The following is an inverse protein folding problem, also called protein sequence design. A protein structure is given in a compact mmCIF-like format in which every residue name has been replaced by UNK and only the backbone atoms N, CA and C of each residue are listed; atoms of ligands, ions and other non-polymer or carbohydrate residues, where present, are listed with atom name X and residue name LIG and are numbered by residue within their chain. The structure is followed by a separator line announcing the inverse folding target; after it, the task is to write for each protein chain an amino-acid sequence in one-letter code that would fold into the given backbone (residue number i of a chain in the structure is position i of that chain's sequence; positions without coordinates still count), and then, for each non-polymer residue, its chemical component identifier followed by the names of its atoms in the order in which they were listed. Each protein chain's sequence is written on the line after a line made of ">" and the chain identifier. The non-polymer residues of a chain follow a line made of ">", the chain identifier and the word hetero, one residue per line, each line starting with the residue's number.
data_IF_450804070794
#
_entry.id   IF_450804070794
#
_cell.length_a   1.000
_cell.length_b   1.000
_cell.length_c   1.000
_cell.angle_alpha   90.00
_cell.angle_beta   90.00
_cell.angle_gamma   90.00
#
_symmetry.space_group_name_H-M   'P 1'
#
loop_
_entity.id
_entity.type
_entity.pdbx_description
1 polymer ?
#
# COMPACT_ATOMS: atom_id res chain seq x y z
N UNK A 1 3.09 32.35 -51.17
CA UNK A 1 3.69 33.62 -50.33
C UNK A 1 3.28 32.99 -48.78
N UNK A 2 4.46 32.15 -48.18
CA UNK A 2 5.93 32.85 -48.27
C UNK A 2 6.07 34.33 -47.86
N UNK A 3 5.98 34.24 -46.29
CA UNK A 3 6.78 35.28 -45.34
C UNK A 3 8.40 34.82 -44.59
N UNK A 4 9.28 35.01 -44.52
CA UNK A 4 10.16 34.62 -43.80
C UNK A 4 10.36 36.04 -43.31
N UNK A 5 10.61 36.66 -42.16
CA UNK A 5 11.71 37.49 -41.67
C UNK A 5 12.47 37.14 -40.79
N UNK A 6 13.90 37.00 -40.71
CA UNK A 6 15.12 36.39 -39.78
C UNK A 6 16.06 37.94 -39.30
N UNK A 7 16.52 37.98 -38.65
CA UNK A 7 17.30 38.51 -37.98
C UNK A 7 17.58 38.01 -35.87
N UNK A 8 19.44 38.16 -35.82
CA UNK A 8 19.90 38.47 -37.10
C UNK A 8 21.56 38.07 -35.70
N UNK A 9 22.65 37.78 -35.88
CA UNK A 9 23.13 37.12 -34.87
C UNK A 9 24.91 37.83 -35.08
N UNK A 10 25.94 38.15 -33.85
CA UNK A 10 27.09 39.00 -34.14
C UNK A 10 27.89 38.03 -33.56
N UNK A 11 28.64 37.63 -33.89
CA UNK A 11 29.77 36.91 -32.98
C UNK A 11 31.04 37.90 -32.76
N UNK A 12 31.64 37.97 -31.91
CA UNK A 12 33.37 38.58 -31.73
C UNK A 12 33.67 37.80 -30.50
N UNK A 13 35.16 36.64 -30.79
CA UNK A 13 36.10 36.38 -29.85
C UNK A 13 37.65 36.63 -30.37
N UNK A 14 38.12 37.45 -30.08
CA UNK A 14 39.31 37.56 -29.75
C UNK A 14 40.52 37.57 -29.04
N UNK A 15 41.98 37.61 -29.14
CA UNK A 15 42.52 36.84 -27.84
C UNK A 15 43.65 38.11 -26.87
N UNK A 16 44.16 37.13 -25.53
CA UNK A 16 45.37 36.98 -25.12
C UNK A 16 46.27 38.83 -25.05
N UNK A 17 47.37 39.52 -24.90
CA UNK A 17 48.58 38.31 -24.55
C UNK A 17 49.04 39.72 -23.04
N UNK A 18 49.71 39.11 -21.67
CA UNK A 18 51.32 38.39 -21.45
C UNK A 18 51.35 38.08 -20.24
N UNK A 19 52.83 37.51 -20.41
CA UNK A 19 53.60 36.52 -19.44
C UNK A 19 54.70 37.27 -19.02
N UNK A 20 55.28 37.62 -17.87
CA UNK A 20 56.88 37.60 -17.57
C UNK A 20 56.54 37.47 -15.84
N UNK A 21 57.65 36.38 -15.44
CA UNK A 21 58.91 36.51 -15.42
C UNK A 21 59.75 37.31 -14.39
N UNK A 22 59.66 36.89 -13.12
CA UNK A 22 60.78 35.97 -12.35
C UNK A 22 62.20 36.42 -12.66
N UNK A 23 62.93 36.63 -11.84
CA UNK A 23 63.12 36.24 -10.15
C UNK A 23 64.01 37.61 -9.65
N UNK A 24 64.17 37.74 -8.09
CA UNK A 24 65.72 37.23 -7.53
C UNK A 24 66.01 37.15 -5.97
N UNK A 25 66.95 36.80 -5.44
CA UNK A 25 67.17 36.82 -4.43
C UNK A 25 68.06 37.69 -3.55
N UNK A 26 68.25 37.10 -1.94
CA UNK A 26 69.21 38.33 -1.16
C UNK A 26 68.99 39.11 -0.76
N UNK A 27 68.84 39.89 0.92
CA UNK A 27 70.19 39.49 1.76
C UNK A 27 70.05 39.78 2.46
N UNK A 28 71.18 39.51 3.45
CA UNK A 28 71.11 39.00 5.11
C UNK A 28 71.56 40.45 5.98
N UNK A 29 71.27 39.90 7.24
CA UNK A 29 70.47 41.04 8.25
C UNK A 29 71.48 42.02 9.15
N UNK A 30 71.14 43.19 9.96
CA UNK A 30 71.89 43.41 10.70
C UNK A 30 72.37 43.06 11.99
N UNK A 31 73.48 43.38 12.64
CA UNK A 31 74.04 42.63 13.79
C UNK A 31 74.23 43.49 15.31
N UNK A 32 74.09 42.47 16.06
CA UNK A 32 75.41 42.58 17.08
C UNK A 32 75.46 41.66 18.29
N UNK A 33 76.68 41.06 18.92
CA UNK A 33 76.49 40.60 20.15
C UNK A 33 77.96 40.95 20.73
N UNK A 34 78.22 40.90 22.10
CA UNK A 34 78.94 40.19 22.76
C UNK A 34 77.96 39.71 23.97
N UNK A 35 78.19 38.43 24.47
CA UNK A 35 79.37 38.11 24.95
C UNK A 35 79.59 38.27 26.35
N UNK A 36 80.05 37.96 27.54
CA UNK A 36 80.56 36.27 27.74
C UNK A 36 79.68 36.11 28.99
N UNK A 37 79.56 35.06 29.89
CA UNK A 37 80.35 33.94 30.84
C UNK A 37 79.11 32.86 31.07
N UNK A 38 80.11 31.69 31.05
CA UNK A 38 80.11 30.58 30.98
C UNK A 38 79.60 30.60 32.94
N UNK A 39 78.66 29.47 33.25
CA UNK A 39 78.47 28.75 34.12
C UNK A 39 77.92 27.27 33.55
N UNK A 40 78.96 26.40 34.14
CA UNK A 40 78.30 24.91 34.31
C UNK A 40 77.57 24.06 35.04
N UNK A 41 76.19 24.01 34.52
CA UNK A 41 75.66 23.08 35.07
C UNK A 41 74.60 22.22 34.45
N UNK A 42 75.20 21.16 34.70
CA UNK A 42 74.49 19.86 34.29
C UNK A 42 72.87 19.26 34.56
N UNK A 43 72.07 20.15 33.96
CA UNK A 43 70.69 19.79 34.12
C UNK A 43 70.30 18.55 33.34
N UNK A 44 69.64 17.37 33.78
CA UNK A 44 68.88 16.12 33.23
C UNK A 44 68.43 16.39 31.81
N UNK A 45 68.78 15.71 30.97
CA UNK A 45 67.67 15.14 29.79
C UNK A 45 66.00 14.75 30.34
N UNK A 46 65.00 15.53 30.27
CA UNK A 46 63.62 14.62 30.88
C UNK A 46 63.19 13.30 30.14
N UNK A 47 63.30 12.69 30.81
CA UNK A 47 62.68 11.59 30.79
C UNK A 47 61.27 11.52 30.76
N UNK A 48 61.07 10.72 29.32
CA UNK A 48 59.30 10.91 28.86
C UNK A 48 59.77 9.38 30.12
N UNK A 49 58.40 10.02 30.48
CA UNK A 49 57.91 8.66 31.85
C UNK A 49 56.97 7.90 31.28
N UNK A 50 57.80 6.56 30.48
CA UNK A 50 56.66 5.59 29.28
C UNK A 50 55.65 5.52 30.82
N UNK A 51 54.37 5.71 30.38
CA UNK A 51 53.17 5.77 30.97
C UNK A 51 52.83 4.14 30.97
N UNK A 52 53.70 3.08 30.50
CA UNK A 52 52.97 1.62 30.04
C UNK A 52 54.83 0.56 30.26
N UNK A 53 55.20 0.66 31.55
CA UNK A 53 56.10 -0.36 31.66
C UNK A 53 55.59 -1.42 32.72
N UNK A 54 54.12 -1.97 32.62
CA UNK A 54 54.13 -3.12 33.14
C UNK A 54 53.61 -3.86 32.39
N UNK A 55 53.65 -5.07 31.88
CA UNK A 55 52.56 -6.36 31.35
C UNK A 55 51.54 -6.48 31.84
N UNK A 56 50.48 -5.86 31.22
CA UNK A 56 49.18 -6.56 32.74
C UNK A 56 49.06 -8.35 32.95
N UNK A 57 49.02 -7.93 34.27
CA UNK A 57 48.45 -9.22 34.69
C UNK A 57 47.40 -10.26 34.09
N UNK A 58 46.84 -11.38 33.97
CA UNK A 58 46.32 -12.11 33.25
C UNK A 58 44.90 -11.71 33.93
N UNK A 59 44.98 -11.30 35.26
CA UNK A 59 43.40 -10.90 35.60
C UNK A 59 43.23 -9.60 35.17
N UNK A 60 44.22 -8.89 34.78
CA UNK A 60 44.02 -7.27 33.93
C UNK A 60 43.21 -7.54 32.69
N UNK A 61 44.19 -8.23 31.62
CA UNK A 61 43.87 -8.85 30.89
C UNK A 61 42.45 -9.45 30.99
N UNK A 62 42.19 -10.05 31.23
CA UNK A 62 40.87 -10.82 31.78
C UNK A 62 39.51 -10.31 31.48
N UNK A 63 40.08 -8.79 32.48
CA UNK A 63 39.04 -8.23 33.03
C UNK A 63 38.72 -7.41 31.43
N UNK A 64 40.09 -6.76 31.23
CA UNK A 64 39.64 -6.16 29.67
C UNK A 64 38.98 -6.50 28.77
N UNK A 65 39.17 -8.01 28.48
CA UNK A 65 38.21 -9.13 27.09
C UNK A 65 37.21 -9.07 27.89
N UNK A 66 36.97 -9.21 29.39
CA UNK A 66 35.65 -9.39 29.56
C UNK A 66 34.57 -7.48 29.53
N UNK A 67 34.90 -6.68 29.55
CA UNK A 67 34.69 -5.38 29.44
C UNK A 67 34.07 -4.81 27.93
N UNK A 68 35.33 -5.73 26.92
CA UNK A 68 35.16 -5.38 25.77
C UNK A 68 34.24 -6.29 25.12
N UNK A 69 33.83 -7.29 25.86
CA UNK A 69 32.80 -8.73 25.25
C UNK A 69 31.39 -7.64 25.50
N UNK A 70 31.48 -7.35 26.87
CA UNK A 70 30.16 -6.74 27.43
C UNK A 70 29.60 -5.61 26.04
N UNK A 71 30.78 -4.24 26.13
CA UNK A 71 30.85 -3.51 25.18
C UNK A 71 30.02 -3.70 24.01
N UNK A 72 30.73 -4.68 23.28
CA UNK A 72 30.23 -5.62 21.76
C UNK A 72 28.86 -6.33 21.60
N UNK A 73 28.56 -6.86 23.02
CA UNK A 73 27.10 -7.13 23.07
C UNK A 73 26.29 -6.20 23.01
N UNK A 74 26.68 -5.77 24.28
CA UNK A 74 25.27 -4.33 24.37
C UNK A 74 25.70 -3.23 23.14
N UNK A 75 26.77 -3.14 21.87
CA UNK A 75 26.26 -2.40 21.22
C UNK A 75 25.62 -3.00 19.80
N UNK A 76 25.75 -4.68 20.48
CA UNK A 76 24.78 -5.52 19.28
C UNK A 76 23.00 -5.52 19.76
N UNK A 77 23.27 -5.59 20.97
CA UNK A 77 21.71 -5.59 21.54
C UNK A 77 21.67 -4.35 21.34
N UNK A 78 22.12 -2.89 21.42
CA UNK A 78 21.20 -1.77 21.09
C UNK A 78 21.08 -1.35 19.64
N UNK A 79 21.89 -2.24 18.59
CA UNK A 79 21.65 -2.25 17.13
C UNK A 79 20.43 -3.16 16.91
N UNK A 80 20.64 -4.72 17.05
CA UNK A 80 19.91 -5.93 17.14
C UNK A 80 18.37 -5.44 17.97
N UNK A 81 18.21 -4.85 18.85
CA UNK A 81 16.98 -4.90 19.73
C UNK A 81 16.00 -3.82 18.69
N UNK A 82 16.33 -2.72 18.51
CA UNK A 82 15.45 -2.15 17.65
C UNK A 82 15.01 -2.85 16.36
N UNK A 83 15.88 -3.61 15.66
CA UNK A 83 15.78 -3.63 14.46
C UNK A 83 14.81 -5.32 14.69
N UNK A 84 15.08 -5.86 15.39
CA UNK A 84 14.31 -6.91 15.73
C UNK A 84 12.63 -6.68 16.19
N UNK A 85 12.65 -5.97 16.84
CA UNK A 85 11.45 -4.91 17.20
C UNK A 85 10.61 -4.37 16.49
N UNK A 86 11.26 -3.67 15.65
CA UNK A 86 11.15 -2.83 14.32
C UNK A 86 10.50 -4.46 13.23
N UNK A 87 11.15 -5.29 13.22
CA UNK A 87 10.33 -6.29 12.50
C UNK A 87 9.56 -7.49 12.83
N UNK A 88 9.41 -7.39 14.41
CA UNK A 88 8.39 -7.93 15.44
C UNK A 88 7.19 -7.39 15.11
N UNK A 89 6.69 -6.06 15.75
CA UNK A 89 6.26 -4.93 15.57
C UNK A 89 5.94 -4.45 14.69
N UNK A 90 6.12 -5.09 13.37
CA UNK A 90 6.16 -4.67 11.92
C UNK A 90 5.48 -3.27 11.36
N UNK A 91 4.38 -2.91 12.28
CA UNK A 91 4.13 -1.26 11.80
C UNK A 91 4.91 -0.29 11.84
N UNK A 92 5.28 0.24 10.56
CA UNK A 92 5.31 1.49 10.62
C UNK A 92 4.94 2.25 11.19
N UNK A 93 4.63 2.94 12.31
CA UNK A 93 3.90 3.74 13.11
C UNK A 93 3.77 5.00 12.37
N UNK A 94 3.02 5.33 11.60
CA UNK A 94 2.12 6.32 11.35
C UNK A 94 2.55 7.16 12.47
N UNK A 95 3.27 8.13 12.24
CA UNK A 95 3.04 9.19 13.83
C UNK A 95 1.56 10.21 13.89
N UNK A 96 0.50 9.39 12.98
CA UNK A 96 -0.60 9.90 13.21
C UNK A 96 -2.09 9.09 13.82
N UNK A 97 -1.07 9.50 15.28
CA UNK A 97 -1.97 8.67 16.71
C UNK A 97 -4.02 9.21 16.45
N UNK A 98 -4.20 9.48 15.62
CA UNK A 98 -5.67 9.67 14.93
C UNK A 98 -7.18 9.04 15.66
N UNK A 99 -6.52 7.40 15.23
CA UNK A 99 -7.25 6.31 15.69
C UNK A 99 -7.33 6.28 17.36
N UNK A 100 -6.66 7.14 17.77
CA UNK A 100 -6.64 7.11 19.33
C UNK A 100 -7.51 7.71 19.51
N UNK A 101 -8.08 9.03 19.18
CA UNK A 101 -8.66 10.23 19.74
C UNK A 101 -9.79 9.95 18.89
N UNK A 102 -10.84 9.86 19.85
CA UNK A 102 -12.34 9.88 20.02
C UNK A 102 -12.96 10.83 19.06
N UNK A 103 -13.79 10.18 17.76
CA UNK A 103 -13.95 10.49 17.19
C UNK A 103 -15.21 11.67 16.95
N UNK A 104 -15.81 12.97 16.53
CA UNK A 104 -16.83 14.12 17.11
C UNK A 104 -17.70 13.63 16.36
N UNK A 105 -18.41 13.25 17.30
CA UNK A 105 -20.16 13.27 17.28
C UNK A 105 -20.37 11.57 16.11
N UNK A 106 -19.45 10.39 16.72
CA UNK A 106 -19.13 9.27 16.11
C UNK A 106 -20.96 8.87 16.42
N UNK A 107 -21.49 7.66 15.65
CA UNK A 107 -22.67 7.05 15.90
C UNK A 107 -22.88 6.16 16.54
N UNK A 108 -23.71 5.52 17.62
CA UNK A 108 -23.52 5.16 18.66
C UNK A 108 -23.61 3.55 17.89
N UNK A 109 -24.24 2.75 16.91
CA UNK A 109 -23.81 1.68 16.34
C UNK A 109 -22.08 1.37 16.33
N UNK A 110 -21.52 1.99 16.23
CA UNK A 110 -20.00 1.45 16.31
C UNK A 110 -19.66 1.13 17.96
N UNK A 111 -20.58 1.46 18.75
CA UNK A 111 -20.31 0.46 20.08
C UNK A 111 -21.59 -0.77 20.69
N UNK A 112 -22.73 -0.88 19.51
CA UNK A 112 -23.37 -2.09 19.32
C UNK A 112 -22.24 -3.10 19.47
N UNK A 113 -22.29 -4.20 20.29
CA UNK A 113 -21.53 -5.33 20.09
C UNK A 113 -22.37 -6.30 18.47
N UNK A 114 -23.48 -5.95 18.20
CA UNK A 114 -24.29 -7.17 17.43
C UNK A 114 -23.73 -6.65 16.21
N UNK A 115 -23.34 -5.00 15.85
CA UNK A 115 -22.97 -4.56 14.61
C UNK A 115 -21.73 -4.98 14.48
N UNK A 116 -20.98 -6.46 15.46
CA UNK A 116 -19.34 -6.28 15.20
C UNK A 116 -19.32 -7.33 13.77
N UNK A 117 -18.41 -7.10 13.10
CA UNK A 117 -17.77 -7.54 11.92
C UNK A 117 -17.44 -9.15 12.49
N UNK A 118 -18.03 -10.32 11.52
CA UNK A 118 -17.51 -11.89 12.04
C UNK A 118 -16.28 -12.38 11.28
N UNK A 119 -15.20 -13.11 12.58
CA UNK A 119 -13.90 -13.33 11.64
C UNK A 119 -14.19 -14.60 10.68
N UNK A 120 -14.07 -14.37 9.35
CA UNK A 120 -14.59 -15.08 8.05
C UNK A 120 -13.43 -15.91 7.89
N UNK A 121 -12.09 -15.91 7.57
CA UNK A 121 -11.08 -16.46 7.01
C UNK A 121 -9.64 -16.23 7.92
N UNK A 122 -8.71 -16.97 8.15
CA UNK A 122 -7.11 -16.51 8.29
C UNK A 122 -6.12 -16.71 6.72
N UNK A 123 -5.38 -15.94 6.68
CA UNK A 123 -4.86 -15.40 5.60
C UNK A 123 -5.72 -15.32 4.71
N UNK A 124 -6.18 -14.59 4.25
CA UNK A 124 -7.18 -14.09 3.11
C UNK A 124 -7.25 -12.35 3.21
N UNK A 125 -6.04 -11.47 2.29
CA UNK A 125 -6.03 -10.74 2.27
C UNK A 125 -6.38 -10.00 0.79
N UNK A 126 -6.64 -8.70 1.33
CA UNK A 126 -7.38 -8.13 0.59
C UNK A 126 -8.65 -8.73 -0.69
N UNK A 127 -9.82 -8.68 0.14
CA UNK A 127 -10.95 -9.53 -0.83
C UNK A 127 -11.77 -8.87 -1.39
N UNK A 128 -11.76 -9.40 -2.78
CA UNK A 128 -13.36 -8.78 -4.06
C UNK A 128 -14.24 -9.74 -3.53
N UNK A 129 -15.10 -9.31 -3.87
CA UNK A 129 -16.51 -9.62 -3.42
C UNK A 129 -17.57 -10.02 -4.17
N UNK A 130 -18.25 -11.48 -4.60
CA UNK A 130 -19.18 -11.47 -5.66
C UNK A 130 -20.20 -12.34 -4.84
N UNK A 131 -21.71 -12.70 -5.52
CA UNK A 131 -22.65 -13.13 -5.44
C UNK A 131 -23.16 -13.68 -7.00
N UNK A 132 -23.42 -15.15 -6.93
CA UNK A 132 -24.00 -15.59 -7.98
C UNK A 132 -24.96 -16.86 -7.45
N UNK A 133 -26.22 -17.13 -7.90
CA UNK A 133 -26.72 -18.25 -7.38
C UNK A 133 -27.21 -18.64 -6.15
N UNK A 134 -27.35 -17.72 -5.40
CA UNK A 134 -27.17 -17.36 -3.65
C UNK A 134 -26.40 -17.75 -2.93
N UNK A 135 -25.11 -18.26 -3.59
CA UNK A 135 -23.78 -18.01 -3.09
C UNK A 135 -22.51 -16.76 -3.37
N UNK A 136 -21.82 -16.70 -2.26
CA UNK A 136 -21.15 -15.61 -2.24
C UNK A 136 -20.28 -16.21 -2.14
N UNK A 137 -18.89 -15.69 -3.13
CA UNK A 137 -17.31 -15.60 -3.57
C UNK A 137 -16.62 -14.83 -2.87
N UNK A 138 -15.54 -14.76 -2.57
CA UNK A 138 -14.49 -14.05 -2.31
C UNK A 138 -13.26 -14.24 -2.83
N UNK A 139 -12.58 -13.42 -3.34
CA UNK A 139 -11.59 -13.35 -4.15
C UNK A 139 -10.39 -12.79 -3.14
N UNK A 140 -9.03 -13.32 -3.09
CA UNK A 140 -8.01 -12.83 -2.35
C UNK A 140 -6.57 -12.59 -2.83
N UNK A 141 -5.70 -11.79 -2.23
CA UNK A 141 -4.48 -11.61 -3.24
C UNK A 141 -3.64 -13.04 -2.21
N UNK A 142 -2.35 -13.36 -3.53
CA UNK A 142 -1.86 -14.80 -3.03
C UNK A 142 -1.28 -14.73 -2.08
N UNK A 143 -1.66 -16.56 -1.04
CA UNK A 143 -1.42 -16.38 0.17
C UNK A 143 0.35 -16.50 0.54
N UNK A 144 1.23 -16.21 0.02
CA UNK A 144 2.44 -16.36 -0.02
C UNK A 144 3.62 -15.28 -0.83
N UNK A 145 3.50 -14.51 -0.18
CA UNK A 145 4.17 -13.73 -1.17
C UNK A 145 5.92 -13.85 -1.76
N UNK A 146 5.96 -13.18 -2.95
CA UNK A 146 7.28 -13.68 -3.11
C UNK A 146 7.58 -15.17 -3.61
N UNK A 147 6.42 -15.71 -3.76
CA UNK A 147 6.92 -17.56 -3.86
C UNK A 147 5.94 -17.97 -5.22
N UNK A 148 6.91 -18.16 -6.21
CA UNK A 148 6.20 -18.74 -7.72
C UNK A 148 5.18 -20.44 -7.83
N UNK A 149 5.17 -20.94 -6.35
CA UNK A 149 4.38 -21.94 -6.64
C UNK A 149 3.57 -21.92 -5.53
N UNK A 150 3.22 -20.55 -5.16
CA UNK A 150 1.99 -20.27 -4.37
C UNK A 150 0.80 -20.45 -5.28
N UNK A 151 -0.21 -20.69 -5.45
CA UNK A 151 -2.04 -20.38 -5.61
C UNK A 151 -1.84 -18.30 -5.69
N UNK A 152 -1.90 -17.65 -7.23
CA UNK A 152 -2.04 -17.07 -7.69
C UNK A 152 -3.57 -16.35 -7.06
N UNK A 153 -4.90 -16.43 -7.58
CA UNK A 153 -6.06 -16.02 -6.66
C UNK A 153 -6.48 -17.01 -5.78
N UNK A 154 -6.09 -17.26 -4.51
CA UNK A 154 -7.23 -18.48 -4.02
C UNK A 154 -9.01 -17.76 -3.88
N UNK A 155 -9.75 -18.55 -3.51
CA UNK A 155 -11.23 -18.55 -3.70
C UNK A 155 -12.11 -19.09 -2.33
N UNK A 156 -12.71 -18.45 -1.60
CA UNK A 156 -13.77 -18.91 -0.76
C UNK A 156 -14.69 -18.91 -1.26
N UNK A 157 -16.02 -19.37 -0.51
CA UNK A 157 -17.06 -19.68 -0.69
C UNK A 157 -18.01 -19.22 0.23
N UNK A 158 -19.51 -18.62 0.58
CA UNK A 158 -20.55 -19.06 1.78
C UNK A 158 -21.72 -18.85 0.91
N UNK A 159 -22.89 -19.75 1.78
CA UNK A 159 -24.34 -19.40 1.47
C UNK A 159 -25.00 -18.55 2.37
N UNK A 160 -24.72 -18.26 3.45
CA UNK A 160 -24.69 -17.13 4.17
C UNK A 160 -24.66 -16.11 4.56
N UNK A 161 -23.19 -15.93 4.38
CA UNK A 161 -22.27 -14.64 4.50
C UNK A 161 -21.53 -14.78 5.69
N UNK A 162 -21.71 -15.80 6.31
CA UNK A 162 -21.25 -15.91 7.87
C UNK A 162 -20.41 -17.10 7.99
N UNK A 163 -20.18 -18.28 7.13
CA UNK A 163 -19.63 -19.60 7.23
C UNK A 163 -19.14 -19.02 6.59
N UNK A 164 -17.61 -19.05 5.93
CA UNK A 164 -17.07 -18.67 4.69
C UNK A 164 -15.77 -20.68 4.27
N UNK A 165 -15.71 -20.80 3.58
CA UNK A 165 -15.26 -22.26 3.03
C UNK A 165 -14.27 -21.56 1.93
N UNK A 166 -12.89 -21.87 2.69
CA UNK A 166 -11.83 -21.64 1.74
C UNK A 166 -11.66 -22.89 0.61
N UNK A 167 -11.55 -22.49 -0.76
CA UNK A 167 -11.18 -23.87 -1.62
C UNK A 167 -9.73 -23.92 -1.79
N UNK A 168 -9.18 -24.99 -0.60
CA UNK A 168 -7.59 -25.33 -0.32
C UNK A 168 -7.32 -25.58 -1.90
N UNK A 169 -6.18 -25.46 -1.95
CA UNK A 169 -5.52 -25.90 -2.93
C UNK A 169 -6.29 -25.55 -4.72
N UNK A 170 -6.83 -24.65 -4.94
CA UNK A 170 -8.04 -24.44 -6.21
C UNK A 170 -7.05 -22.91 -6.10
N UNK A 171 -6.65 -22.74 -7.41
CA UNK A 171 -6.31 -21.60 -8.47
C UNK A 171 -7.66 -21.05 -9.14
N UNK A 172 -8.18 -19.64 -9.13
CA UNK A 172 -9.04 -19.96 -10.02
C UNK A 172 -8.02 -18.94 -11.16
N UNK A 173 -6.60 -18.27 -10.46
CA UNK A 173 -5.89 -17.84 -12.08
C UNK A 173 -4.86 -18.88 -12.26
N UNK A 174 -5.01 -20.41 -12.50
CA UNK A 174 -3.92 -21.38 -12.97
C UNK A 174 -3.24 -21.00 -13.82
N UNK A 175 -3.26 -20.23 -14.63
CA UNK A 175 -2.25 -19.52 -15.94
C UNK A 175 -1.97 -18.15 -15.94
N UNK A 176 -0.74 -17.64 -16.52
CA UNK A 176 -0.75 -16.34 -16.74
C UNK A 176 -0.27 -15.63 -18.04
N UNK A 177 -0.57 -14.42 -17.49
CA UNK A 177 -0.44 -13.17 -19.22
C UNK A 177 1.40 -13.60 -19.63
N UNK A 178 1.70 -12.88 -20.51
CA UNK A 178 3.23 -13.00 -21.14
C UNK A 178 3.70 -11.69 -20.39
N UNK A 179 2.46 -10.91 -19.90
CA UNK A 179 3.64 -9.64 -19.48
C UNK A 179 3.92 -9.77 -17.70
N UNK A 180 3.55 -10.73 -16.91
CA UNK A 180 3.80 -10.69 -15.32
C UNK A 180 4.60 -11.98 -14.57
N UNK A 181 4.94 -11.11 -13.78
CA UNK A 181 5.57 -12.76 -13.08
C UNK A 181 4.89 -13.60 -12.58
N UNK A 182 5.57 -14.46 -11.93
CA UNK A 182 4.91 -15.72 -11.33
C UNK A 182 4.71 -15.70 -9.80
N UNK A 183 4.50 -14.38 -9.72
CA UNK A 183 4.51 -13.97 -8.10
C UNK A 183 3.53 -12.95 -7.71
N UNK A 184 3.06 -12.35 -6.83
CA UNK A 184 2.55 -11.37 -6.12
C UNK A 184 1.39 -10.80 -7.14
N UNK A 185 -0.04 -11.78 -6.85
CA UNK A 185 -1.20 -11.52 -7.56
C UNK A 185 -1.60 -10.75 -6.34
N UNK A 186 -2.35 -9.85 -5.98
CA UNK A 186 -2.68 -8.98 -5.54
C UNK A 186 -4.05 -8.26 -5.49
N UNK A 187 -4.97 -7.76 -4.56
CA UNK A 187 -6.87 -7.14 -4.89
C UNK A 187 -7.58 -7.81 -6.25
N UNK A 188 -7.57 -9.08 -6.21
CA UNK A 188 -9.13 -9.34 -7.02
C UNK A 188 -9.92 -9.53 -7.13
N UNK A 189 -10.83 -9.01 -7.83
CA UNK A 189 -11.92 -9.01 -7.93
C UNK A 189 -12.93 -9.23 -9.19
N UNK A 190 -14.23 -9.51 -9.02
CA UNK A 190 -14.85 -10.36 -9.97
C UNK A 190 -16.59 -10.04 -9.86
N UNK A 191 -16.31 -9.36 -11.63
CA UNK A 191 -17.72 -9.28 -11.98
C UNK A 191 -18.49 -10.10 -13.15
N UNK A 192 -19.86 -10.40 -13.24
CA UNK A 192 -20.48 -11.20 -14.71
C UNK A 192 -20.74 -10.26 -15.72
N UNK A 193 -20.37 -10.94 -16.88
CA UNK A 193 -20.48 -10.63 -17.99
C UNK A 193 -22.40 -10.58 -18.63
N UNK A 194 -23.06 -9.99 -19.18
CA UNK A 194 -23.83 -10.68 -19.60
C UNK A 194 -24.22 -11.54 -20.55
N UNK A 195 -23.79 -12.35 -20.75
CA UNK A 195 -23.00 -13.43 -21.56
C UNK A 195 -23.45 -14.83 -20.59
N UNK A 196 -22.82 -14.44 -19.54
CA UNK A 196 -22.79 -15.50 -18.05
C UNK A 196 -21.26 -15.67 -17.80
N UNK A 197 -20.40 -15.30 -18.65
CA UNK A 197 -18.78 -15.17 -18.13
C UNK A 197 -18.74 -14.22 -17.14
N UNK A 198 -17.58 -14.71 -16.68
CA UNK A 198 -17.43 -13.46 -15.16
C UNK A 198 -15.79 -13.18 -16.26
N UNK A 199 -15.45 -11.78 -15.70
CA UNK A 199 -14.40 -10.60 -15.45
C UNK A 199 -13.87 -11.18 -14.04
N UNK A 200 -12.10 -11.42 -13.94
CA UNK A 200 -11.54 -10.96 -12.84
C UNK A 200 -10.72 -9.90 -13.01
N UNK A 201 -10.85 -8.87 -12.60
CA UNK A 201 -9.47 -8.02 -12.39
C UNK A 201 -8.04 -8.21 -11.12
N UNK A 202 -6.90 -8.02 -11.18
CA UNK A 202 -6.22 -8.55 -10.52
C UNK A 202 -4.74 -6.99 -10.69
N UNK A 203 -4.04 -6.98 -9.90
CA UNK A 203 -2.93 -6.36 -9.70
C UNK A 203 -1.64 -7.77 -9.75
N UNK A 204 -1.00 -7.78 -11.44
CA UNK A 204 0.00 -8.26 -11.28
C UNK A 204 1.66 -7.93 -11.55
N UNK A 205 2.13 -8.59 -11.06
CA UNK A 205 3.92 -7.97 -10.95
C UNK A 205 4.42 -7.95 -12.60
N UNK A 206 4.93 -6.98 -13.22
CA UNK A 206 5.64 -7.09 -13.84
C UNK A 206 6.99 -7.78 -14.44
N UNK A 207 7.16 -8.38 -15.52
CA UNK A 207 8.63 -9.05 -15.61
C UNK A 207 9.61 -8.11 -16.14
N UNK A 208 10.16 -7.69 -15.27
CA UNK A 208 11.37 -6.98 -15.52
C UNK A 208 11.73 -5.74 -16.05
N UNK A 209 11.41 -5.48 -16.87
CA UNK A 209 11.51 -4.41 -17.45
C UNK A 209 10.79 -2.70 -16.94
N UNK A 210 9.70 -3.15 -16.03
CA UNK A 210 9.44 -2.23 -14.95
C UNK A 210 9.40 -2.40 -13.62
N UNK A 211 10.72 -2.80 -13.15
CA UNK A 211 11.16 -3.29 -11.88
C UNK A 211 10.10 -3.99 -11.22
N UNK A 212 9.73 -4.19 -10.26
CA UNK A 212 8.78 -4.92 -8.90
C UNK A 212 8.11 -3.81 -9.52
N UNK A 213 7.34 -3.12 -9.89
CA UNK A 213 5.77 -2.55 -10.04
C UNK A 213 4.67 -3.47 -10.57
N UNK A 214 3.77 -3.15 -10.14
CA UNK A 214 2.02 -3.46 -10.64
C UNK A 214 1.66 -3.07 -11.52
N UNK A 215 0.76 -3.77 -12.59
CA UNK A 215 -0.31 -3.52 -13.25
C UNK A 215 -1.45 -3.96 -13.35
N UNK A 216 -2.59 -3.66 -13.60
CA UNK A 216 -3.60 -4.04 -13.68
C UNK A 216 -3.83 -5.01 -14.96
N UNK A 217 -4.21 -6.43 -14.51
CA UNK A 217 -4.71 -7.77 -15.40
C UNK A 217 -6.07 -8.05 -15.00
N UNK A 218 -6.10 -8.23 -16.42
CA UNK A 218 -7.69 -8.74 -16.78
C UNK A 218 -7.63 -10.28 -17.22
N UNK A 219 -8.51 -10.75 -16.77
CA UNK A 219 -8.67 -12.64 -16.88
C UNK A 219 -10.15 -13.05 -16.89
N UNK A 220 -10.89 -13.28 -18.36
CA UNK A 220 -12.11 -13.92 -18.31
C UNK A 220 -12.11 -15.36 -18.11
N UNK A 221 -13.22 -15.63 -17.54
CA UNK A 221 -14.11 -17.28 -17.21
C UNK A 221 -13.97 -18.03 -18.18
N UNK A 222 -13.29 -19.76 -18.50
CA UNK A 222 -13.54 -20.65 -19.24
C UNK A 222 -14.83 -20.92 -18.64
N UNK A 223 -16.03 -20.68 -19.82
CA UNK A 223 -17.04 -20.50 -19.24
C UNK A 223 -17.93 -19.86 -18.34
N UNK A 224 -19.40 -20.80 -17.58
CA UNK A 224 -19.93 -19.80 -16.66
C UNK A 224 -19.98 -20.08 -15.60
N UNK A 225 -18.69 -20.53 -15.18
CA UNK A 225 -18.34 -20.64 -13.58
C UNK A 225 -17.99 -19.39 -12.80
N UNK A 226 -17.98 -19.14 -11.29
CA UNK A 226 -17.70 -18.10 -11.02
C UNK A 226 -16.22 -18.33 -10.76
N UNK A 227 -16.28 -20.11 -10.11
CA UNK A 227 -14.60 -20.40 -10.12
C UNK A 227 -13.46 -20.54 -11.16
N UNK A 228 -13.77 -19.60 -12.66
CA UNK A 228 -13.24 -20.18 -13.63
C UNK A 228 -13.05 -21.39 -14.12
N UNK A 229 -11.95 -21.76 -14.55
CA UNK A 229 -10.49 -21.19 -14.49
C UNK A 229 -10.27 -19.69 -15.48
N UNK A 230 -9.97 -18.58 -15.19
CA UNK A 230 -10.07 -17.54 -15.52
C UNK A 230 -8.70 -17.42 -16.31
N UNK A 231 -9.18 -17.15 -17.98
CA UNK A 231 -7.78 -17.37 -18.73
C UNK A 231 -7.59 -15.64 -18.89
N UNK A 232 -5.90 -15.14 -18.67
CA UNK A 232 -5.73 -13.72 -18.39
C UNK A 232 -5.44 -13.05 -19.59
N UNK A 233 -5.32 -12.25 -20.27
CA UNK A 233 -5.16 -11.28 -21.47
C UNK A 233 -3.34 -11.25 -21.56
N UNK A 234 -2.85 -11.18 -22.46
CA UNK A 234 -1.23 -11.42 -22.99
C UNK A 234 -0.90 -10.13 -22.81
N UNK A 235 -1.71 -8.94 -22.36
CA UNK A 235 -1.14 -7.63 -22.16
C UNK A 235 -1.66 -6.74 -20.80
N UNK A 236 -1.49 -5.84 -19.69
CA UNK A 236 -2.07 -5.80 -18.75
C UNK A 236 -3.21 -4.42 -19.25
N UNK A 237 -4.13 -4.46 -18.89
CA UNK A 237 -5.25 -3.74 -19.33
C UNK A 237 -4.84 -1.98 -18.52
N UNK A 238 -3.92 -2.01 -17.16
CA UNK A 238 -4.09 -0.29 -17.05
C UNK A 238 -2.35 -0.40 -16.52
N UNK A 239 -1.69 0.25 -17.18
CA UNK A 239 -0.65 0.06 -16.69
C UNK A 239 0.22 1.58 -16.72
N UNK A 240 0.12 2.80 -15.81
CA UNK A 240 0.02 4.43 -16.26
C UNK A 240 1.43 4.15 -15.10
N UNK A 241 2.61 4.20 -16.12
CA UNK A 241 4.26 4.22 -15.54
C UNK A 241 4.04 6.06 -14.67
N UNK A 242 3.65 6.65 -15.17
CA UNK A 242 3.76 8.26 -14.60
C UNK A 242 2.92 8.15 -12.99
N UNK A 243 2.63 6.85 -12.89
CA UNK A 243 1.94 6.62 -11.10
C UNK A 243 2.71 5.43 -10.89
N UNK A 244 4.26 5.15 -11.20
CA UNK A 244 4.64 3.60 -10.99
C UNK A 244 3.57 2.60 -11.34
N UNK A 245 2.84 2.46 -12.15
CA UNK A 245 1.66 1.54 -12.18
C UNK A 245 0.43 1.50 -11.74
N UNK A 246 -0.17 0.54 -11.73
CA UNK A 246 -1.75 0.81 -11.16
C UNK A 246 -1.61 -0.75 -10.20
N UNK A 247 -2.54 -0.88 -9.55
CA UNK A 247 -2.95 -1.82 -8.16
C UNK A 247 -4.53 -1.76 -7.61
N UNK A 248 -5.09 -2.99 -6.92
CA UNK A 248 -6.37 -3.16 -6.49
C UNK A 248 -7.63 -2.43 -7.80
N UNK A 249 -7.26 -3.38 -8.49
CA UNK A 249 -8.96 -2.76 -9.11
C UNK A 249 -10.28 -3.30 -8.84
N UNK A 250 -10.92 -2.84 -8.78
CA UNK A 250 -12.78 -3.45 -8.38
C UNK A 250 -13.56 -3.09 -10.13
N UNK A 251 -14.22 -4.11 -10.29
CA UNK A 251 -15.59 -3.94 -11.08
C UNK A 251 -16.59 -3.00 -10.97
N UNK A 252 -16.65 -2.45 -11.88
CA UNK A 252 -18.28 -1.57 -11.11
C UNK A 252 -19.36 -1.46 -12.47
N UNK A 253 -20.41 -1.47 -12.33
CA UNK A 253 -21.40 -1.57 -13.47
C UNK A 253 -22.17 -0.47 -13.15
N UNK A 254 -22.51 0.76 -13.77
CA UNK A 254 -23.30 1.48 -13.82
C UNK A 254 -24.72 1.30 -13.85
N UNK A 255 -25.88 2.13 -13.36
CA UNK A 255 -27.28 1.99 -14.08
C UNK A 255 -27.61 2.01 -15.28
N UNK A 256 -26.93 2.22 -15.57
CA UNK A 256 -27.41 2.55 -17.29
C UNK A 256 -26.66 0.63 -18.06
N UNK A 257 -26.26 -0.13 -17.18
CA UNK A 257 -25.48 -1.26 -17.27
C UNK A 257 -24.12 -1.30 -18.12
N UNK A 258 -23.53 0.22 -18.46
CA UNK A 258 -22.19 0.10 -18.46
C UNK A 258 -20.89 -0.12 -17.97
N UNK A 259 -19.77 -0.62 -17.92
CA UNK A 259 -18.84 -1.25 -17.38
C UNK A 259 -18.01 -0.69 -16.96
N UNK A 260 -17.14 -0.47 -15.62
CA UNK A 260 -15.89 0.18 -15.34
C UNK A 260 -15.02 -0.28 -14.66
N UNK A 261 -14.12 -0.29 -14.56
CA UNK A 261 -12.77 -0.53 -13.47
C UNK A 261 -12.28 0.58 -12.62
N UNK A 262 -12.42 0.47 -11.66
CA UNK A 262 -11.76 1.65 -10.44
C UNK A 262 -10.62 1.31 -9.92
N UNK A 263 -9.44 1.55 -10.07
CA UNK A 263 -8.10 1.28 -9.82
C UNK A 263 -7.37 1.79 -8.67
N UNK A 264 -6.43 1.94 -8.04
CA UNK A 264 -4.94 2.99 -7.87
C UNK A 264 -3.91 2.99 -8.90
N UNK A 265 -3.98 4.43 -8.96
CA UNK A 265 -2.11 4.61 -9.31
C UNK A 265 -1.51 4.64 -8.67
N UNK A 266 -0.52 3.61 -8.86
CA UNK A 266 0.75 3.42 -7.67
C UNK A 266 1.58 4.39 -6.94
N UNK A 267 1.35 5.60 -6.90
CA UNK A 267 2.39 6.40 -7.27
C UNK A 267 3.31 6.37 -5.68
N UNK A 268 2.97 5.48 -5.07
CA UNK A 268 3.43 5.75 -3.75
C UNK A 268 4.74 4.71 -3.99
N UNK A 269 4.73 3.73 -5.28
CA UNK A 269 5.72 3.32 -5.53
C UNK A 269 7.39 3.91 -6.14
N UNK A 270 7.08 4.82 -6.40
CA UNK A 270 7.95 5.92 -6.82
C UNK A 270 8.48 7.21 -6.28
N UNK A 271 7.81 7.37 -5.09
CA UNK A 271 7.52 8.33 -3.83
C UNK A 271 8.86 8.11 -3.32
N UNK A 272 9.35 9.45 -2.61
CA UNK A 272 10.66 9.83 -1.95
C UNK A 272 10.57 9.13 -0.49
N UNK A 273 10.41 7.94 -0.43
CA UNK A 273 10.59 7.04 0.81
C UNK A 273 9.33 7.10 1.88
N UNK A 274 9.91 6.73 3.57
CA UNK A 274 8.82 6.45 4.44
C UNK A 274 7.77 5.45 4.62
N UNK A 275 7.27 5.90 5.72
CA UNK A 275 5.71 4.77 5.29
C UNK A 275 5.16 4.74 4.30
N UNK A 276 4.84 3.11 4.01
CA UNK A 276 4.75 3.03 2.62
C UNK A 276 5.22 3.55 0.97
N UNK A 277 6.68 4.20 1.28
CA UNK A 277 6.97 4.69 0.77
C UNK A 277 6.74 5.93 0.23
N UNK A 278 5.94 6.95 0.67
CA UNK A 278 5.45 8.05 0.31
C UNK A 278 5.47 9.05 1.14
N UNK A 279 5.19 8.78 2.52
CA UNK A 279 5.06 9.84 3.69
C UNK A 279 6.10 10.92 3.68
N UNK A 280 7.94 10.69 3.16
CA UNK A 280 9.08 12.01 3.01
C UNK A 280 8.19 13.10 1.46
N UNK A 281 8.59 13.92 2.32
CA UNK A 281 7.93 14.96 1.24
C UNK A 281 8.78 15.51 -0.01
N UNK A 282 8.74 15.82 -0.82
CA UNK A 282 7.52 16.49 -1.51
C UNK A 282 6.65 15.08 -1.17
N UNK A 283 4.95 14.99 -0.88
CA UNK A 283 4.67 13.65 -1.17
C UNK A 283 3.89 14.03 -2.86
N UNK A 284 3.90 12.20 -3.23
CA UNK A 284 3.19 12.16 -4.52
C UNK A 284 1.80 11.86 -5.03
N UNK A 285 1.24 12.33 -5.76
CA UNK A 285 -0.33 11.75 -5.89
C UNK A 285 -0.08 10.54 -5.89
N UNK A 286 -1.67 10.08 -5.40
CA UNK A 286 -1.51 8.34 -5.35
C UNK A 286 -3.27 8.68 -5.85
N UNK A 287 -3.40 8.59 -7.14
CA UNK A 287 -4.69 9.08 -7.64
C UNK A 287 -5.81 7.67 -7.52
N UNK A 288 -6.81 7.64 -7.64
CA UNK A 288 -8.06 6.49 -8.09
C UNK A 288 -8.50 7.32 -9.21
N UNK A 289 -8.41 6.13 -10.22
CA UNK A 289 -8.96 6.26 -11.71
C UNK A 289 -10.06 5.34 -11.63
N UNK A 290 -10.61 5.91 -13.01
CA UNK A 290 -12.40 5.41 -13.08
C UNK A 290 -11.40 5.45 -14.47
N UNK A 291 -11.67 3.58 -15.24
CA UNK A 291 -11.85 3.28 -17.00
C UNK A 291 -13.17 2.78 -17.11
N UNK A 292 -13.27 3.40 -18.10
CA UNK A 292 -14.70 2.83 -19.05
C UNK A 292 -14.43 1.61 -19.49
N UNK A 293 -15.02 0.81 -20.06
CA UNK A 293 -15.48 -0.39 -21.10
C UNK A 293 -15.79 -1.03 -21.29
N UNK A 294 -15.98 -1.59 -22.70
CA UNK A 294 -16.79 -2.13 -23.37
C UNK A 294 -17.69 -3.69 -22.37
N UNK A 295 -19.20 -3.83 -23.04
CA UNK A 295 -19.56 -4.89 -22.54
C UNK A 295 -19.05 -6.28 -22.55
N UNK A 296 -17.55 -6.19 -22.87
CA UNK A 296 -16.75 -7.38 -23.08
C UNK A 296 -15.99 -7.62 -21.80
N UNK A 297 -16.40 -6.16 -20.79
CA UNK A 297 -15.01 -5.95 -19.57
C UNK A 297 -14.12 -5.86 -19.69
N UNK A 298 -13.04 -6.04 -21.09
CA UNK A 298 -11.53 -6.17 -21.23
C UNK A 298 -11.52 -5.47 -22.13
N UNK A 299 -12.43 -4.64 -23.43
CA UNK A 299 -11.87 -3.37 -23.75
C UNK A 299 -12.39 -2.21 -23.55
N UNK A 300 -11.00 -1.23 -23.34
CA UNK A 300 -11.02 0.32 -22.74
C UNK A 300 -11.68 0.79 -23.30
N UNK A 301 -12.58 2.34 -22.94
CA UNK A 301 -13.29 3.16 -24.16
C UNK A 301 -12.71 4.62 -23.51
N UNK A 302 -11.86 5.04 -24.16
CA UNK A 302 -11.41 6.44 -23.81
C UNK A 302 -10.24 6.50 -22.37
N UNK A 303 -9.35 7.58 -22.04
CA UNK A 303 -8.66 7.52 -21.40
C UNK A 303 -9.51 7.15 -20.05
N UNK A 304 -8.90 6.48 -18.69
CA UNK A 304 -9.17 6.72 -17.39
C UNK A 304 -9.07 7.80 -16.94
N UNK A 305 -10.31 8.36 -16.43
CA UNK A 305 -10.25 10.01 -15.52
C UNK A 305 -9.61 9.31 -13.84
N UNK A 306 -9.35 10.69 -13.31
CA UNK A 306 -9.36 10.55 -12.34
C UNK A 306 -10.56 10.97 -11.09
N UNK A 307 -11.06 10.13 -10.34
CA UNK A 307 -12.40 10.69 -9.10
C UNK A 307 -11.55 10.81 -7.67
N UNK A 308 -10.50 10.49 -7.66
CA UNK A 308 -10.03 10.75 -5.83
C UNK A 308 -8.58 11.07 -6.26
N UNK A 309 -7.74 11.66 -5.13
CA UNK A 309 -6.70 11.39 -5.22
C UNK A 309 -6.11 11.54 -3.45
N UNK A 310 -4.87 11.68 -3.12
CA UNK A 310 -4.97 12.12 -1.34
C UNK A 310 -4.92 12.94 -0.93
N UNK A 311 -5.38 13.23 -0.01
CA UNK A 311 -5.40 14.42 0.56
C UNK A 311 -4.86 14.79 2.54
N UNK A 312 -5.12 15.65 3.26
CA UNK A 312 -4.62 15.74 4.20
C UNK A 312 -5.05 14.74 4.88
N UNK A 313 -6.02 13.75 4.80
CA UNK A 313 -6.66 13.41 5.76
C UNK A 313 -6.56 11.68 5.49
N UNK A 314 -5.65 10.98 4.33
CA UNK A 314 -5.60 9.79 4.39
C UNK A 314 -3.69 9.21 4.36
N UNK A 315 -2.78 10.34 4.75
CA UNK A 315 -1.90 10.03 4.80
C UNK A 315 -0.62 9.45 3.80
N UNK A 316 -0.23 8.94 3.47
CA UNK A 316 0.79 8.62 2.21
C UNK A 316 0.26 7.72 0.89
N UNK A 317 -0.83 7.64 0.97
CA UNK A 317 -1.84 7.02 0.00
C UNK A 317 -3.35 6.94 0.20
N UNK A 318 -4.17 6.65 -0.92
CA UNK A 318 -5.32 5.81 -0.67
C UNK A 318 -5.21 4.88 -1.85
N UNK A 319 -5.98 3.46 -0.97
CA UNK A 319 -6.09 2.71 -2.13
C UNK A 319 -7.19 1.73 -2.10
N UNK A 320 -7.03 0.48 -2.52
CA UNK A 320 -8.18 -0.46 -2.67
C UNK A 320 -9.72 -0.10 -2.60
N UNK A 321 -10.03 0.93 -3.87
CA UNK A 321 -11.05 1.70 -4.57
C UNK A 321 -12.32 0.30 -4.99
N UNK A 322 -13.67 0.81 -4.36
CA UNK A 322 -15.00 -0.29 -4.74
C UNK A 322 -15.82 0.76 -4.75
N UNK A 323 -16.99 0.58 -5.07
CA UNK A 323 -18.12 1.77 -5.73
C UNK A 323 -19.02 0.92 -5.85
N UNK A 324 -20.06 1.78 -5.04
CA UNK A 324 -21.31 1.23 -5.27
C UNK A 324 -22.44 2.29 -6.06
N UNK A 325 -23.63 1.98 -6.05
CA UNK A 325 -24.94 2.96 -6.65
C UNK A 325 -25.83 3.03 -5.65
N UNK A 326 -26.30 3.66 -5.21
CA UNK A 326 -27.68 3.74 -4.70
C UNK A 326 -28.88 3.82 -5.23
N UNK A 327 -29.99 3.44 -4.77
CA UNK A 327 -31.28 3.75 -5.80
C UNK A 327 -31.56 5.57 -5.55
N UNK A 328 -31.33 6.29 -4.96
CA UNK A 328 -31.55 7.42 -4.73
C UNK A 328 -30.16 8.21 -5.61
N UNK A 329 -29.69 7.86 -6.40
CA UNK A 329 -28.54 7.92 -7.60
C UNK A 329 -27.10 8.39 -6.99
N UNK A 330 -26.87 8.12 -5.52
CA UNK A 330 -25.89 8.08 -4.56
C UNK A 330 -24.70 7.55 -4.98
N UNK A 331 -23.83 7.59 -5.29
CA UNK A 331 -22.46 6.82 -5.85
C UNK A 331 -21.69 6.88 -4.84
N UNK A 332 -21.25 5.96 -3.82
CA UNK A 332 -20.07 5.73 -2.46
C UNK A 332 -18.90 5.33 -3.17
N UNK A 333 -18.15 5.57 -2.85
CA UNK A 333 -16.65 5.22 -2.81
C UNK A 333 -15.87 5.01 -2.20
N UNK A 334 -15.72 3.35 -1.54
CA UNK A 334 -15.28 3.06 -0.69
C UNK A 334 -13.60 2.96 -1.04
N UNK A 335 -12.44 3.05 -0.02
CA UNK A 335 -11.60 2.69 -0.43
C UNK A 335 -10.26 3.06 0.91
N UNK A 336 -9.24 2.15 1.18
CA UNK A 336 -8.88 2.41 2.34
C UNK A 336 -7.38 3.44 2.24
N UNK A 337 -7.73 4.58 3.86
CA UNK A 337 -6.47 5.34 3.24
C UNK A 337 -5.20 4.35 4.69
N UNK A 338 -4.00 5.99 4.49
CA UNK A 338 -3.28 5.50 5.47
C UNK A 338 -1.94 4.23 4.85
N UNK A 339 -1.27 3.59 5.43
CA UNK A 339 -0.26 2.50 4.58
C UNK A 339 -0.59 0.89 5.78
N UNK A 340 -1.27 0.37 4.98
CA UNK A 340 -1.20 -1.64 5.74
C UNK A 340 -0.75 -2.17 6.13
N UNK A 341 0.63 -1.43 6.66
CA UNK A 341 1.80 -1.83 7.47
C UNK A 341 2.08 -0.80 9.02
N UNK A 342 0.60 -0.30 8.92
CA UNK A 342 0.36 1.21 10.19
C UNK A 342 -0.84 0.84 10.86
N UNK A 343 -1.25 1.11 12.13
CA UNK A 343 -2.30 1.14 12.67
C UNK A 343 -3.27 2.25 12.67
N UNK A 344 -3.02 3.41 11.48
CA UNK A 344 -3.72 4.46 11.10
C UNK A 344 -4.40 3.50 9.90
N UNK A 345 -3.93 2.72 9.08
CA UNK A 345 -5.00 2.09 8.27
C UNK A 345 -6.34 1.80 8.57
N UNK A 346 -7.10 2.04 7.67
CA UNK A 346 -8.31 2.10 8.03
C UNK A 346 -9.50 2.17 6.82
N UNK A 347 -10.89 1.66 6.53
CA UNK A 347 -11.75 1.54 5.84
C UNK A 347 -12.28 3.09 5.71
N UNK A 348 -12.88 4.01 4.95
CA UNK A 348 -12.51 5.24 4.55
C UNK A 348 -14.17 5.10 3.43
N UNK A 349 -14.80 6.02 3.08
CA UNK A 349 -15.69 6.09 2.18
C UNK A 349 -15.84 7.55 2.14
N UNK A 350 -16.35 7.85 0.50
CA UNK A 350 -16.76 9.60 0.15
C UNK A 350 -17.57 8.96 -1.08
N UNK A 351 -18.55 10.07 -1.36
CA UNK A 351 -20.22 10.06 -1.62
C UNK A 351 -20.05 11.02 -2.88
N UNK A 352 -20.56 10.81 -3.81
CA UNK A 352 -21.19 11.71 -4.83
C UNK A 352 -22.64 11.45 -6.14
N UNK A 353 -22.85 12.78 -6.12
CA UNK A 353 -24.30 12.31 -6.87
C UNK A 353 -23.41 12.61 -8.72
N UNK A 354 -22.46 12.18 -8.71
CA UNK A 354 -21.81 11.73 -9.88
C UNK A 354 -20.66 10.40 -10.16
N UNK A 355 -20.47 9.51 -11.05
CA UNK A 355 -19.54 8.63 -10.67
C UNK A 355 -18.40 9.61 -11.04
N UNK A 356 -17.74 10.27 -12.02
CA UNK A 356 -16.70 11.36 -12.31
C UNK A 356 -16.65 12.35 -11.04
N UNK A 357 -16.99 12.31 -10.16
CA UNK A 357 -17.04 13.19 -8.54
C UNK A 357 -17.63 14.48 -9.05
N UNK A 358 -17.54 15.16 -8.24
CA UNK A 358 -16.63 15.56 -7.66
C UNK A 358 -17.02 14.60 -5.70
N UNK A 359 -16.10 13.42 -5.28
CA UNK A 359 -16.63 12.91 -4.45
C UNK A 359 -16.23 14.00 -2.79
N UNK A 360 -17.30 13.85 -1.86
CA UNK A 360 -17.01 14.02 -0.36
C UNK A 360 -16.58 13.56 0.40
N UNK A 361 -15.73 13.15 1.08
CA UNK A 361 -15.04 12.53 1.83
C UNK A 361 -15.99 12.31 3.33
N UNK A 362 -15.88 11.21 3.88
CA UNK A 362 -16.90 10.71 5.44
C UNK A 362 -16.06 11.16 6.49
N UNK A 363 -16.56 12.64 7.12
CA UNK A 363 -15.72 12.04 8.69
C UNK A 363 -14.79 11.57 9.23
N UNK A 364 -15.47 9.79 9.18
CA UNK A 364 -15.09 9.10 10.15
C UNK A 364 -14.42 7.95 9.37
N UNK A 365 -14.05 7.45 9.47
CA UNK A 365 -13.60 5.94 8.59
C UNK A 365 -14.79 5.23 8.74
N UNK A 366 -15.10 4.40 8.08
CA UNK A 366 -16.13 3.20 8.44
C UNK A 366 -15.60 1.96 8.95
N UNK A 367 -14.71 1.51 9.47
CA UNK A 367 -13.89 0.95 9.84
C UNK A 367 -12.35 1.64 10.36
N UNK A 368 -12.04 1.34 11.33
CA UNK A 368 -10.44 1.91 12.05
C UNK A 368 -9.91 1.01 12.97
N UNK A 369 -8.39 1.03 13.29
CA UNK A 369 -8.17 0.46 14.48
C UNK A 369 -8.76 0.73 15.55
N UNK A 370 -8.88 -0.41 17.05
CA UNK A 370 -9.67 -0.38 17.73
C UNK A 370 -11.32 -0.42 17.27
N UNK A 371 -11.97 -0.59 16.56
CA UNK A 371 -13.21 -0.66 16.19
C UNK A 371 -13.36 -2.30 16.50
N UNK A 372 -14.16 -2.63 17.20
CA UNK A 372 -14.49 -4.01 17.87
C UNK A 372 -13.04 -4.53 18.21
N UNK A 373 -11.64 -4.19 18.30
CA UNK A 373 -11.03 -4.59 18.64
C UNK A 373 -9.76 -5.07 17.45
N UNK A 374 -10.69 -4.58 15.89
CA UNK A 374 -9.58 -4.66 14.97
C UNK A 374 -8.51 -3.97 14.78
N UNK A 375 -7.16 -4.28 14.56
CA UNK A 375 -6.23 -3.79 13.97
C UNK A 375 -5.90 -3.27 12.25
N UNK A 376 -5.54 -2.37 11.79
CA UNK A 376 -5.35 -1.59 10.14
C UNK A 376 -6.27 -2.34 9.49
N UNK A 377 -7.94 -2.06 10.08
CA UNK A 377 -9.19 -2.48 8.85
C UNK A 377 -8.87 -2.30 7.36
N UNK A 378 -8.64 -2.71 6.59
CA UNK A 378 -9.01 -2.32 5.09
C UNK A 378 -9.14 -2.87 4.37
N UNK A 379 -8.84 -3.05 2.61
CA UNK A 379 -8.89 -3.66 1.51
C UNK A 379 -10.61 -4.50 1.49
N UNK A 380 -11.17 -3.23 1.49
CA UNK A 380 -12.55 -3.66 1.74
C UNK A 380 -13.64 -3.94 0.25
N UNK A 381 -14.73 -4.43 0.27
CA UNK A 381 -15.66 -4.60 -1.34
C UNK A 381 -16.98 -5.28 -0.42
N UNK A 382 -17.90 -4.37 -1.57
CA UNK A 382 -18.99 -4.46 -0.62
C UNK A 382 -20.01 -4.58 -1.65
N UNK A 383 -21.01 -5.76 -1.53
CA UNK A 383 -22.04 -5.68 -2.26
C UNK A 383 -22.76 -4.56 -3.15
N UNK A 384 -23.00 -5.14 -4.45
CA UNK A 384 -23.39 -4.48 -5.21
C UNK A 384 -25.29 -3.74 -4.48
N UNK A 385 -25.77 -4.24 -3.37
CA UNK A 385 -26.89 -4.29 -2.71
C UNK A 385 -26.53 -3.45 -1.47
N UNK A 386 -25.68 -3.22 -1.26
CA UNK A 386 -24.55 -2.10 -0.23
C UNK A 386 -24.58 -2.64 1.41
N UNK A 387 -25.65 -3.97 1.31
CA UNK A 387 -25.98 -5.02 2.35
C UNK A 387 -24.67 -5.54 3.27
N UNK A 388 -23.67 -5.76 2.86
CA UNK A 388 -22.68 -6.50 2.98
C UNK A 388 -21.12 -5.95 2.44
N UNK A 389 -20.52 -6.41 3.37
CA UNK A 389 -19.00 -5.79 3.45
C UNK A 389 -18.24 -7.00 3.50
N UNK A 390 -16.70 -7.13 2.79
CA UNK A 390 -15.85 -8.27 2.85
C UNK A 390 -14.35 -6.84 3.09
N UNK A 391 -13.71 -7.31 4.06
CA UNK A 391 -12.58 -6.53 4.16
C UNK A 391 -11.37 -7.44 4.71
N UNK A 392 -10.16 -6.56 4.90
CA UNK A 392 -9.33 -7.77 6.09
C UNK A 392 -8.89 -6.92 7.28
N UNK A 393 -8.02 -7.10 8.31
CA UNK A 393 -7.95 -6.84 9.53
C UNK A 393 -6.41 -7.67 9.58
N UNK A 394 -5.35 -6.70 10.48
CA UNK A 394 -4.21 -7.93 10.99
C UNK A 394 -4.38 -9.12 12.16
N UNK A 395 -4.28 -9.73 11.79
CA UNK A 395 -4.26 -10.96 12.92
C UNK A 395 -2.55 -11.52 13.52
N UNK A 396 -1.60 -11.36 13.84
CA UNK A 396 -0.90 -11.48 13.98
C UNK A 396 0.14 -11.42 13.17
N UNK A 397 0.85 -12.54 12.06
CA UNK A 397 1.66 -11.78 11.22
C UNK A 397 0.90 -12.18 9.64
N UNK A 398 -0.24 -11.85 9.90
CA UNK A 398 -1.26 -12.08 8.60
C UNK A 398 -2.44 -10.99 8.03
N UNK A 399 -3.13 -11.28 7.32
CA UNK A 399 -3.91 -10.27 7.27
C UNK A 399 -5.57 -11.37 7.03
N UNK A 400 -6.21 -10.98 7.81
CA UNK A 400 -7.19 -12.24 7.74
C UNK A 400 -8.89 -11.56 7.08
N UNK A 401 -9.20 -12.21 6.69
CA UNK A 401 -10.67 -11.48 6.44
C UNK A 401 -11.83 -11.37 7.51
N UNK A 402 -12.97 -10.41 7.08
CA UNK A 402 -13.81 -10.47 7.95
C UNK A 402 -15.04 -9.98 7.13
N UNK A 403 -16.19 -10.21 7.71
CA UNK A 403 -17.08 -10.16 6.84
C UNK A 403 -18.38 -9.15 7.78
N UNK A 404 -19.04 -8.29 7.46
CA UNK A 404 -19.87 -7.31 8.37
C UNK A 404 -21.43 -7.02 7.23
N UNK A 405 -22.20 -6.55 7.90
CA UNK A 405 -23.37 -5.76 7.41
C UNK A 405 -23.46 -4.20 7.30
N UNK A 406 -23.90 -3.39 6.68
CA UNK A 406 -23.59 -2.54 5.93
C UNK A 406 -25.27 -1.66 6.44
N UNK A 407 -25.37 -0.97 6.79
CA UNK A 407 -26.46 0.52 6.30
C UNK A 407 -26.16 1.79 6.33
N UNK A 408 -27.08 1.62 4.88
CA UNK A 408 -26.31 3.23 4.03
C UNK A 408 -27.20 3.78 4.47
N UNK A 409 -27.27 5.31 5.25
CA UNK A 409 -28.49 6.55 5.51
C UNK A 409 -28.65 7.00 4.18
N UNK A 410 -28.59 6.88 3.09
CA UNK A 410 -28.93 8.09 2.04
C UNK A 410 -29.54 8.96 2.29
N UNK A 411 -29.99 9.63 3.69
CA UNK A 411 -30.90 11.14 3.99
C UNK A 411 -29.44 11.85 4.72
N UNK A 412 -28.57 11.25 5.07
CA UNK A 412 -27.40 11.93 5.38
C UNK A 412 -25.97 11.87 5.00
N UNK A 413 -26.19 11.02 3.93
CA UNK A 413 -24.92 10.15 3.30
C UNK A 413 -23.77 9.56 4.43
N UNK A 414 -24.44 8.72 5.24
CA UNK A 414 -23.77 8.24 6.29
C UNK A 414 -23.71 6.81 6.16
N UNK A 415 -22.69 6.17 6.38
CA UNK A 415 -22.86 4.54 6.31
C UNK A 415 -22.16 4.02 7.49
N UNK A 416 -22.75 3.10 8.12
CA UNK A 416 -22.66 2.51 9.21
C UNK A 416 -22.65 1.02 9.16
N UNK A 417 -21.94 0.33 10.28
CA UNK A 417 -21.83 -0.93 10.61
C UNK A 417 -23.40 -1.42 10.69
N UNK A 418 -23.51 -2.47 10.54
CA UNK A 418 -24.96 -2.89 11.34
C UNK A 418 -24.98 -5.12 11.47
N UNK A 419 -25.98 -5.35 12.22
CA UNK A 419 -26.10 -6.74 12.29
C UNK A 419 -25.99 -7.69 11.32
N UNK A 420 -24.70 -8.23 11.34
CA UNK A 420 -24.71 -9.75 10.60
C UNK A 420 -25.50 -10.95 10.74
N UNK A 421 -26.93 -11.05 10.39
CA UNK A 421 -27.61 -11.92 10.55
C UNK A 421 -27.35 -13.22 9.95
N UNK A 422 -27.20 -14.16 9.83
CA UNK A 422 -27.23 -15.30 8.80
C UNK A 422 -28.76 -15.43 7.85
N UNK A 423 -28.65 -15.50 6.99
CA UNK A 423 -29.79 -16.03 5.96
C UNK A 423 -30.54 -17.04 6.92
N UNK A 424 -31.49 -17.06 7.69
CA UNK A 424 -32.00 -17.98 7.63
C UNK A 424 -33.31 -18.56 6.93
N UNK A 425 -32.79 -20.04 6.15
CA UNK A 425 -33.05 -20.49 4.95
C UNK A 425 -34.71 -20.78 5.01
N UNK A 426 -35.44 -20.24 4.50
CA UNK A 426 -36.92 -19.73 4.85
C UNK A 426 -37.36 -21.67 4.43
N UNK A 427 -37.20 -22.90 5.03
CA UNK A 427 -37.42 -23.76 4.67
C UNK A 427 -39.01 -23.88 4.79
N UNK A 428 -39.86 -23.10 3.68
CA UNK A 428 -41.03 -23.38 3.17
C UNK A 428 -41.67 -25.03 3.30
N UNK A 429 -41.69 -25.43 4.31
CA UNK A 429 -42.56 -26.99 4.64
C UNK A 429 -43.69 -26.58 4.00
N UNK A 430 -43.37 -27.08 2.86
CA UNK A 430 -44.80 -27.18 1.83
C UNK A 430 -45.43 -28.70 2.16
N UNK A 431 -46.37 -29.08 3.80
CA UNK A 431 -46.78 -29.48 3.86
C UNK A 431 -48.39 -30.00 3.01
N UNK A 432 -48.02 -30.23 1.96
CA UNK A 432 -49.33 -30.81 1.58
C UNK A 432 -49.83 -32.03 2.10
N UNK A 433 -50.96 -31.83 2.95
CA UNK A 433 -51.87 -33.12 3.60
C UNK A 433 -53.03 -32.87 2.76
N UNK A 434 -53.46 -34.72 2.41
CA UNK A 434 -54.26 -34.92 2.21
C UNK A 434 -54.83 -34.19 0.64
#
# INVERSE_FOLDING_TARGET
>A
MASQISFEAENKVDPSVAVNEVPDRNDNPPPWSPAVNEVNEATEKPQKKAFFTKPWGRRQMGAICAIVFVAFTVSALVIALPIYFTKIYGYARDTDDYWKLPQPNEDASYHEEKNAPKFALHNFPDPGLMKHDGIWYAYGTNPKKKNPNSIHVPVATSSDFVNWTLKADYDTLPTLGTWEGKVNHWAPDVIQRNDGKFVMFYSGQVKKNFGTHHCVGVAVSNGTSPLGPFIPENEPLACPHKHGGAIDPSPFRDTDGTLYVVYKGDGNSIGHGGNCGNSKKPVISVPILLQELKSDGVTTVGDAVKILDIDGSDGPLVEAPNIIVTPDGTYYLFFSSHCYTSFGYNVKYAHSKSLKGRYARADRPLLQTSDWGLESPGGATVSTDGTKIVFHANCGTHRCMWAGALDIRSNNNTIVMAELTANQTSTSSTRRSR
#
